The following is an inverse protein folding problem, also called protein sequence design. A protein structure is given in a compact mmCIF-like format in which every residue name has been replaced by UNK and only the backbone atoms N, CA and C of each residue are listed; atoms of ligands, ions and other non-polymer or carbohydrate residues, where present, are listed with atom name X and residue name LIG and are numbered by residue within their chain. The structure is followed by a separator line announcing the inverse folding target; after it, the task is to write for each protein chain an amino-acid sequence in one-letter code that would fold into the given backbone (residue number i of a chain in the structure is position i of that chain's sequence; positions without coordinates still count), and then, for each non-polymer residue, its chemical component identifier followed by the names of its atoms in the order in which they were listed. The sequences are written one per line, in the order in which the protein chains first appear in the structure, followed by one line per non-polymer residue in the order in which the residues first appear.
data_IF_130934875608
#
_entry.id   IF_130934875608
#
_cell.length_a   1.000
_cell.length_b   1.000
_cell.length_c   1.000
_cell.angle_alpha   90.00
_cell.angle_beta   90.00
_cell.angle_gamma   90.00
#
_symmetry.space_group_name_H-M   'P 1'
#
loop_
_entity.id
_entity.type
_entity.pdbx_description
1 polymer ?
#
# COMPACT_ATOMS: atom_id res chain seq x y z
N UNK A 1 3.19 -6.10 -18.77
CA UNK A 1 4.07 -5.09 -17.87
C UNK A 1 5.17 -4.95 -19.04
N UNK A 2 6.06 -3.45 -19.39
CA UNK A 2 7.05 -2.92 -19.88
C UNK A 2 7.93 -2.31 -19.39
N UNK A 3 8.93 -2.62 -19.11
CA UNK A 3 10.02 -1.50 -18.70
C UNK A 3 10.12 -0.93 -19.50
N UNK A 4 9.90 0.80 -18.51
CA UNK A 4 10.69 1.91 -19.49
C UNK A 4 11.63 2.87 -19.30
N UNK A 5 12.34 2.84 -18.23
CA UNK A 5 13.77 3.14 -17.67
C UNK A 5 13.84 2.52 -16.34
N UNK A 6 15.15 2.32 -16.02
CA UNK A 6 16.06 2.03 -14.99
C UNK A 6 17.33 2.92 -14.52
N UNK A 7 17.04 2.86 -13.11
CA UNK A 7 18.27 3.37 -12.23
C UNK A 7 18.74 2.91 -11.00
N UNK A 8 19.90 3.07 -10.38
CA UNK A 8 20.16 3.35 -9.46
C UNK A 8 19.92 4.34 -8.44
N UNK A 9 19.25 3.98 -7.32
CA UNK A 9 19.13 5.26 -6.51
C UNK A 9 20.28 5.73 -5.74
N UNK A 10 20.93 4.67 -5.12
CA UNK A 10 22.36 4.33 -4.90
C UNK A 10 22.27 2.81 -4.87
N UNK A 11 23.45 1.81 -4.00
CA UNK A 11 24.44 0.68 -4.68
C UNK A 11 23.60 -0.20 -3.79
N UNK A 12 22.25 -0.08 -3.22
CA UNK A 12 21.30 -1.12 -2.26
C UNK A 12 20.02 -0.61 -3.08
N UNK A 13 19.46 -0.18 -3.80
CA UNK A 13 18.11 -0.08 -4.83
C UNK A 13 18.06 0.20 -6.15
N UNK A 14 17.89 -0.74 -7.16
CA UNK A 14 17.52 -0.65 -8.46
C UNK A 14 15.80 -0.44 -8.37
N UNK A 15 15.64 1.04 -8.96
CA UNK A 15 14.78 1.57 -9.33
C UNK A 15 14.09 1.19 -10.95
N UNK A 16 12.86 0.70 -11.31
CA UNK A 16 12.43 0.12 -12.74
C UNK A 16 11.16 0.71 -12.58
N UNK A 17 11.26 2.07 -13.56
CA UNK A 17 9.91 2.37 -13.93
C UNK A 17 9.03 1.32 -15.14
N UNK A 18 8.11 1.38 -15.15
CA UNK A 18 7.01 0.20 -15.37
C UNK A 18 5.86 0.86 -16.14
N UNK A 19 5.46 0.22 -17.44
CA UNK A 19 3.79 0.33 -17.62
C UNK A 19 3.32 -1.14 -17.63
N UNK A 20 2.12 -1.01 -16.69
CA UNK A 20 1.12 -2.13 -16.78
C UNK A 20 -0.37 -1.47 -17.52
N UNK A 21 -0.15 -1.83 -19.11
CA UNK A 21 -0.97 -1.54 -20.04
C UNK A 21 -0.74 -0.10 -20.19
N UNK A 22 -1.72 0.67 -19.69
CA UNK A 22 -1.36 1.63 -19.89
C UNK A 22 -1.05 2.39 -18.45
N UNK A 23 -1.21 1.77 -17.47
CA UNK A 23 -1.08 2.32 -15.80
C UNK A 23 0.18 2.36 -15.94
N UNK A 24 1.05 3.73 -15.26
CA UNK A 24 2.11 3.80 -14.94
C UNK A 24 2.34 3.17 -13.53
N UNK A 25 3.49 2.80 -13.62
CA UNK A 25 4.06 1.95 -11.65
C UNK A 25 5.57 1.82 -11.91
N UNK A 26 6.37 1.85 -10.73
CA UNK A 26 7.65 1.62 -10.19
C UNK A 26 7.93 0.01 -9.56
N UNK A 27 8.73 -0.30 -9.58
CA UNK A 27 9.59 -1.36 -8.99
C UNK A 27 10.72 -1.10 -8.04
N UNK A 28 11.07 -1.01 -7.06
CA UNK A 28 11.70 -1.22 -6.38
C UNK A 28 12.72 -2.38 -6.01
N UNK A 29 14.06 -3.15 -6.28
CA UNK A 29 14.53 -4.44 -5.87
C UNK A 29 15.81 -3.65 -5.07
N UNK A 30 16.50 -4.47 -4.00
CA UNK A 30 17.25 -4.67 -3.39
C UNK A 30 18.28 -4.98 -4.34
N UNK A 31 19.33 -3.69 -4.14
CA UNK A 31 20.48 -3.53 -5.21
C UNK A 31 21.56 -4.88 -4.70
N UNK A 32 21.83 -5.99 -6.01
CA UNK A 32 22.89 -7.05 -5.82
C UNK A 32 24.25 -5.71 -5.57
N UNK A 33 24.69 -6.42 -4.32
CA UNK A 33 25.84 -5.81 -3.80
C UNK A 33 27.20 -7.53 -4.72
N UNK A 34 27.16 -6.86 -5.72
CA UNK A 34 28.26 -7.79 -6.58
C UNK A 34 29.50 -7.24 -6.47
N UNK A 35 30.13 -7.48 -5.69
CA UNK A 35 31.86 -7.25 -5.27
C UNK A 35 32.18 -7.46 -6.78
N UNK A 36 32.96 -6.64 -6.69
CA UNK A 36 33.84 -7.08 -8.17
C UNK A 36 34.56 -7.78 -8.23
N UNK A 37 34.52 -8.95 -9.03
CA UNK A 37 35.37 -10.37 -8.98
C UNK A 37 35.17 -11.40 -8.58
N UNK A 38 34.05 -12.08 -8.43
CA UNK A 38 33.10 -13.02 -7.96
C UNK A 38 32.84 -13.41 -9.00
N UNK A 39 33.13 -14.88 -9.70
CA UNK A 39 32.68 -15.40 -11.01
C UNK A 39 31.54 -17.02 -10.73
N UNK A 40 31.25 -16.25 -9.25
CA UNK A 40 30.58 -17.31 -8.73
C UNK A 40 29.78 -16.85 -8.33
N UNK A 41 28.74 -15.75 -7.79
CA UNK A 41 27.78 -15.19 -7.49
C UNK A 41 26.51 -16.14 -7.15
N UNK A 42 25.91 -16.67 -5.90
CA UNK A 42 24.81 -17.49 -6.36
C UNK A 42 23.64 -16.65 -6.68
N UNK A 43 22.25 -17.43 -7.03
CA UNK A 43 21.40 -16.57 -8.41
C UNK A 43 20.79 -16.41 -6.75
N UNK A 44 20.66 -14.97 -6.53
CA UNK A 44 19.79 -14.28 -5.49
C UNK A 44 18.47 -14.90 -5.62
N UNK A 45 18.37 -15.39 -4.36
CA UNK A 45 16.61 -15.56 -4.29
C UNK A 45 15.83 -15.11 -4.32
N UNK A 46 14.47 -15.21 -5.17
CA UNK A 46 13.77 -14.00 -5.16
C UNK A 46 13.06 -13.35 -3.83
N UNK A 47 13.09 -12.02 -3.69
CA UNK A 47 12.55 -11.02 -3.20
C UNK A 47 11.53 -10.93 -2.03
N UNK A 48 10.79 -11.31 -1.06
CA UNK A 48 9.33 -11.39 -0.93
C UNK A 48 9.01 -9.57 -1.30
N UNK A 49 7.33 -9.39 -1.83
CA UNK A 49 7.34 -8.13 -2.48
C UNK A 49 6.29 -7.74 -1.12
N UNK A 50 6.54 -6.30 -1.12
CA UNK A 50 5.53 -5.31 -0.29
C UNK A 50 4.83 -4.23 -1.66
N UNK A 51 3.66 -4.55 -1.36
CA UNK A 51 2.87 -3.33 -2.66
C UNK A 51 2.73 -2.07 -1.77
N UNK A 52 3.51 -1.38 -2.34
CA UNK A 52 3.31 0.32 -1.79
C UNK A 52 2.06 1.02 -2.44
N UNK A 53 1.08 1.03 -1.30
CA UNK A 53 -0.15 2.18 -1.45
C UNK A 53 -0.41 3.41 -1.02
N UNK A 54 -0.50 4.27 -1.98
CA UNK A 54 -0.18 5.70 -1.79
C UNK A 54 -1.68 6.00 -2.22
N UNK A 55 -2.21 7.81 -1.81
CA UNK A 55 -3.69 8.52 -2.37
C UNK A 55 -4.07 8.59 -3.54
N UNK A 56 -3.03 8.42 -4.59
CA UNK A 56 -2.93 9.09 -5.96
C UNK A 56 -1.75 10.19 -5.81
N UNK A 57 -1.60 10.37 -7.63
CA UNK A 57 -0.69 11.48 -7.57
C UNK A 57 0.67 10.45 -7.64
N UNK A 58 1.29 9.92 -8.32
CA UNK A 58 2.57 9.02 -8.48
C UNK A 58 3.66 9.75 -8.30
N UNK A 59 3.92 11.26 -9.13
CA UNK A 59 5.20 11.85 -9.59
C UNK A 59 4.83 12.97 -7.66
N UNK A 60 3.96 13.32 -7.46
CA UNK A 60 3.71 13.99 -5.81
C UNK A 60 3.71 13.01 -5.13
N UNK A 61 3.93 11.47 -5.20
CA UNK A 61 4.43 10.84 -3.46
C UNK A 61 5.70 10.41 -4.08
N UNK A 62 6.37 10.63 -5.25
CA UNK A 62 7.55 9.61 -5.25
C UNK A 62 8.43 9.96 -4.43
N UNK A 63 8.57 10.89 -3.11
CA UNK A 63 9.73 11.03 -2.39
C UNK A 63 9.56 10.44 -1.41
N UNK A 64 8.29 10.24 -0.55
CA UNK A 64 7.38 9.46 0.36
C UNK A 64 7.60 7.99 -0.03
N UNK A 65 7.29 7.48 -1.16
CA UNK A 65 7.51 6.04 -2.06
C UNK A 65 9.18 5.34 -1.88
N UNK A 66 9.83 6.54 -2.84
CA UNK A 66 11.24 5.97 -2.73
C UNK A 66 11.67 6.21 -1.34
N UNK A 67 11.60 6.83 -0.05
CA UNK A 67 11.62 6.44 1.20
C UNK A 67 11.58 4.88 1.91
N UNK A 68 10.22 4.84 1.36
CA UNK A 68 9.34 3.40 2.05
C UNK A 68 10.15 2.32 1.13
N UNK A 69 10.57 2.26 -0.30
CA UNK A 69 10.86 1.73 -0.86
C UNK A 69 12.14 1.23 -0.49
N UNK A 70 13.47 2.10 0.04
CA UNK A 70 14.48 2.08 1.07
C UNK A 70 14.25 1.55 1.91
N UNK A 71 13.59 1.40 2.48
CA UNK A 71 13.46 0.86 3.99
C UNK A 71 13.23 -1.04 3.47
N UNK A 72 12.22 -1.16 2.61
CA UNK A 72 11.74 -2.40 2.32
C UNK A 72 13.42 -2.81 1.79
N UNK A 73 13.60 -2.17 0.57
CA UNK A 73 14.74 -3.00 -0.01
C UNK A 73 16.55 -3.10 1.05
N UNK A 74 16.36 -2.20 2.55
CA UNK A 74 17.42 -2.16 3.26
C UNK A 74 16.94 -3.68 4.44
N UNK A 75 15.60 -4.13 3.93
CA UNK A 75 15.14 -5.30 4.51
C UNK A 75 15.14 -6.52 3.58
N UNK A 76 15.94 -6.49 2.61
CA UNK A 76 16.04 -7.52 1.44
C UNK A 76 14.23 -8.05 0.59
N UNK A 77 13.00 -6.82 0.93
CA UNK A 77 12.23 -6.37 0.16
C UNK A 77 11.66 -5.88 -1.32
N UNK A 78 11.29 -6.55 -2.07
CA UNK A 78 11.00 -5.88 -3.49
C UNK A 78 9.91 -4.92 -2.92
N UNK A 79 9.76 -3.77 -3.25
CA UNK A 79 8.73 -2.89 -3.38
C UNK A 79 8.26 -2.59 -5.03
N UNK A 80 7.10 -2.29 -4.67
CA UNK A 80 5.84 -1.90 -5.97
C UNK A 80 4.56 -0.91 -5.73
N UNK A 81 4.73 -0.37 -7.08
CA UNK A 81 3.40 0.53 -6.96
C UNK A 81 2.90 1.02 -8.29
N UNK A 82 1.57 0.99 -8.40
CA UNK A 82 1.23 2.10 -9.83
C UNK A 82 0.46 3.00 -9.44
N UNK A 83 0.33 3.65 -10.57
CA UNK A 83 -0.80 5.11 -10.50
C UNK A 83 -2.10 4.59 -9.97
N UNK A 84 -2.88 5.21 -9.34
CA UNK A 84 -4.18 4.88 -8.92
C UNK A 84 -5.09 5.83 -10.39
N UNK A 85 -6.86 4.74 -10.41
CA UNK A 85 -7.89 5.39 -11.00
C UNK A 85 -7.91 6.80 -10.85
N UNK A 86 -8.07 7.81 -12.18
CA UNK A 86 -8.30 9.35 -11.92
C UNK A 86 -7.03 10.17 -11.20
N UNK A 87 -6.07 9.65 -11.29
CA UNK A 87 -4.70 9.88 -10.55
C UNK A 87 -3.53 10.05 -11.59
N UNK A 88 -2.94 11.26 -11.05
CA UNK A 88 -1.94 11.32 -12.33
C UNK A 88 -2.38 12.31 -13.50
N UNK A 89 -2.01 11.49 -14.96
CA UNK A 89 -2.29 11.78 -16.41
C UNK A 89 -3.66 10.48 -16.62
N UNK A 90 -3.80 10.04 -15.54
CA UNK A 90 -5.09 8.95 -15.82
C UNK A 90 -6.55 9.57 -15.83
N UNK A 91 -7.53 9.16 -16.93
CA UNK A 91 -8.97 9.97 -17.08
C UNK A 91 -9.39 9.67 -15.77
N UNK A 92 -9.99 11.00 -15.26
CA UNK A 92 -10.66 11.59 -14.24
C UNK A 92 -12.39 11.15 -14.10
N UNK A 93 -13.17 10.50 -13.55
CA UNK A 93 -14.60 10.44 -13.37
C UNK A 93 -15.24 11.80 -12.95
N UNK A 94 -15.73 12.13 -13.76
CA UNK A 94 -16.78 13.29 -13.30
C UNK A 94 -17.86 13.23 -12.28
N UNK A 95 -18.33 12.08 -11.75
CA UNK A 95 -18.77 11.73 -10.43
C UNK A 95 -17.97 11.80 -9.22
N UNK A 96 -16.36 11.43 -9.38
CA UNK A 96 -15.94 11.40 -8.64
C UNK A 96 -14.79 12.64 -7.64
N UNK A 97 -15.06 13.87 -9.56
CA UNK A 97 -14.53 15.19 -9.13
C UNK A 97 -15.85 15.92 -8.10
N UNK A 98 -16.89 15.39 -8.87
CA UNK A 98 -18.25 15.86 -7.91
C UNK A 98 -18.43 15.97 -6.41
N UNK A 99 -17.90 14.02 -6.17
CA UNK A 99 -17.94 13.70 -5.33
C UNK A 99 -16.56 14.79 -3.98
N UNK A 100 -15.36 14.79 -4.54
CA UNK A 100 -14.16 15.54 -3.96
C UNK A 100 -14.98 16.68 -4.15
N UNK A 101 -15.71 17.37 -4.89
CA UNK A 101 -16.08 19.36 -4.91
C UNK A 101 -16.93 19.43 -3.60
N UNK A 102 -18.10 17.98 -3.16
CA UNK A 102 -19.26 17.82 -1.82
C UNK A 102 -18.41 17.68 -0.82
N UNK A 103 -16.84 16.73 -0.74
CA UNK A 103 -16.43 16.80 0.67
C UNK A 103 -15.69 17.80 1.25
N UNK A 104 -14.98 18.55 -0.58
CA UNK A 104 -14.64 19.61 0.31
C UNK A 104 -15.27 21.07 1.15
N UNK A 105 -16.48 20.94 -0.01
CA UNK A 105 -17.35 21.77 0.31
C UNK A 105 -18.03 21.88 2.10
N UNK A 106 -18.52 19.85 2.58
CA UNK A 106 -18.44 19.44 3.89
C UNK A 106 -17.46 20.15 4.44
N UNK A 107 -16.30 19.99 4.42
CA UNK A 107 -15.18 19.91 5.21
C UNK A 107 -14.60 21.62 5.80
N UNK A 108 -15.02 22.65 4.67
CA UNK A 108 -14.83 24.14 4.58
C UNK A 108 -16.10 24.54 5.40
N UNK A 109 -16.98 23.74 5.38
CA UNK A 109 -18.32 24.45 6.68
C UNK A 109 -18.58 24.01 7.63
N UNK A 110 -17.38 22.66 7.53
CA UNK A 110 -17.46 22.30 9.66
C UNK A 110 -18.57 21.25 9.67
N UNK A 111 -19.14 21.01 8.02
CA UNK A 111 -20.40 19.77 8.46
C UNK A 111 -19.85 18.27 8.34
N UNK A 112 -20.72 17.96 8.49
CA UNK A 112 -20.43 15.91 8.51
C UNK A 112 -20.51 15.62 7.13
N UNK A 113 -19.13 15.17 7.13
CA UNK A 113 -19.20 14.12 5.35
C UNK A 113 -20.19 13.00 5.60
N UNK A 114 -21.31 13.27 4.86
CA UNK A 114 -22.02 11.96 4.96
C UNK A 114 -21.78 10.76 3.98
N UNK A 115 -22.52 9.77 4.22
CA UNK A 115 -21.71 8.29 3.55
C UNK A 115 -22.07 8.33 1.78
N UNK A 116 -23.30 9.47 1.87
CA UNK A 116 -23.32 9.22 0.03
C UNK A 116 -22.17 9.78 -0.71
N UNK A 117 -21.97 10.68 -0.23
CA UNK A 117 -20.20 11.54 -0.30
C UNK A 117 -19.09 10.72 -0.84
N UNK A 118 -19.05 9.67 0.60
CA UNK A 118 -17.78 9.06 1.07
C UNK A 118 -18.09 7.13 0.10
N UNK A 119 -19.19 7.01 -0.51
CA UNK A 119 -19.75 6.15 -1.41
C UNK A 119 -19.22 6.25 -2.67
N UNK A 120 -19.66 7.49 -3.43
CA UNK A 120 -19.13 8.34 -4.41
C UNK A 120 -18.07 8.45 -4.61
N UNK A 121 -16.82 8.63 -3.87
CA UNK A 121 -15.69 8.99 -3.72
C UNK A 121 -14.97 7.35 -4.02
N UNK A 122 -15.40 6.96 -2.98
CA UNK A 122 -14.02 5.56 -2.43
C UNK A 122 -14.79 4.12 -3.32
N UNK A 123 -16.04 4.12 -3.29
CA UNK A 123 -16.62 2.62 -4.00
C UNK A 123 -16.50 2.49 -5.39
N UNK A 124 -15.69 3.51 -6.18
CA UNK A 124 -15.34 3.46 -7.72
C UNK A 124 -14.01 3.16 -7.78
N UNK A 125 -13.45 4.01 -6.71
CA UNK A 125 -11.73 4.03 -6.82
C UNK A 125 -11.52 2.39 -6.32
N UNK A 126 -12.39 1.95 -5.36
CA UNK A 126 -11.49 0.80 -4.61
C UNK A 126 -11.94 -0.66 -6.10
N UNK A 127 -13.39 -0.27 -6.67
CA UNK A 127 -13.76 -1.18 -7.86
C UNK A 127 -12.68 -1.06 -8.68
N UNK A 128 -12.27 -0.32 -9.43
CA UNK A 128 -10.99 -0.29 -10.67
C UNK A 128 -9.76 -0.31 -10.20
N UNK A 129 -9.73 -0.38 -9.08
CA UNK A 129 -8.03 -0.30 -8.34
C UNK A 129 -7.91 -1.50 -7.87
N UNK A 130 -8.49 -2.47 -7.37
CA UNK A 130 -8.28 -3.57 -6.86
C UNK A 130 -7.94 -4.63 -7.80
N UNK A 131 -8.63 -5.22 -9.25
CA UNK A 131 -8.10 -5.58 -10.41
C UNK A 131 -7.07 -4.59 -11.24
N UNK A 132 -6.95 -4.12 -11.08
CA UNK A 132 -5.26 -3.42 -11.36
C UNK A 132 -4.14 -3.87 -10.38
N UNK A 133 -4.25 -3.68 -9.35
CA UNK A 133 -3.22 -4.40 -8.07
C UNK A 133 -2.72 -5.74 -8.29
N UNK A 134 -4.11 -6.36 -8.31
CA UNK A 134 -3.98 -8.12 -8.64
C UNK A 134 -3.56 -7.90 -9.95
N UNK A 135 -3.37 -7.62 -11.42
CA UNK A 135 -2.87 -7.82 -12.68
C UNK A 135 -1.41 -7.11 -12.23
N UNK A 136 -1.13 -6.25 -11.31
CA UNK A 136 0.19 -5.66 -11.01
C UNK A 136 0.99 -7.05 -10.47
N UNK A 137 -0.14 -7.80 -9.47
CA UNK A 137 1.14 -8.53 -9.11
C UNK A 137 1.12 -9.80 -9.70
N UNK A 138 0.41 -10.20 -10.46
CA UNK A 138 0.24 -11.38 -11.12
C UNK A 138 1.79 -10.98 -12.21
N UNK A 139 1.67 -10.11 -12.86
CA UNK A 139 2.44 -8.98 -13.21
C UNK A 139 3.89 -9.17 -12.73
N UNK A 140 4.21 -9.00 -11.32
CA UNK A 140 5.41 -9.05 -10.29
C UNK A 140 6.00 -10.17 -10.06
N UNK A 141 5.33 -11.49 -9.69
CA UNK A 141 5.44 -12.60 -10.10
C UNK A 141 5.68 -13.63 -10.68
N UNK A 142 5.55 -13.18 -11.90
CA UNK A 142 6.23 -13.69 -13.05
C UNK A 142 7.36 -13.43 -13.39
N UNK A 143 8.63 -12.22 -12.56
CA UNK A 143 9.59 -12.05 -12.71
C UNK A 143 11.09 -12.82 -11.70
N UNK A 144 11.70 -13.30 -11.93
CA UNK A 144 12.05 -14.39 -11.41
C UNK A 144 13.50 -14.07 -9.88
N UNK A 145 12.98 -12.50 -9.90
CA UNK A 145 13.87 -11.82 -8.92
C UNK A 145 12.80 -11.58 -7.68
N UNK A 146 11.32 -11.82 -7.97
CA UNK A 146 10.52 -11.47 -6.77
C UNK A 146 9.79 -12.73 -6.58
N UNK A 147 9.60 -13.12 -5.31
CA UNK A 147 8.98 -14.18 -4.92
C UNK A 147 7.63 -13.61 -3.71
N UNK A 148 7.10 -14.86 -2.76
CA UNK A 148 6.20 -15.00 -2.32
C UNK A 148 7.21 -14.93 -0.98
N UNK A 149 5.94 -14.39 0.17
CA UNK A 149 5.44 -13.85 0.29
C UNK A 149 4.88 -12.36 0.36
N UNK A 150 3.93 -12.08 -0.01
CA UNK A 150 3.17 -10.79 0.14
C UNK A 150 2.51 -9.95 0.84
N UNK A 151 3.39 -8.92 1.26
CA UNK A 151 2.62 -7.75 1.69
C UNK A 151 1.79 -6.41 1.33
N UNK A 152 1.08 -5.97 2.02
CA UNK A 152 0.64 -4.74 1.43
C UNK A 152 0.62 -3.47 2.78
N UNK A 153 1.10 -2.17 2.00
CA UNK A 153 1.73 -1.06 2.95
C UNK A 153 1.21 0.13 2.88
N UNK A 154 -0.11 0.86 3.63
CA UNK A 154 -0.83 2.14 3.44
C UNK A 154 -1.53 2.85 2.24
N UNK A 155 -1.44 3.63 1.57
CA UNK A 155 -2.66 4.07 0.85
C UNK A 155 -3.88 4.08 1.02
N UNK A 156 -4.87 3.97 0.19
CA UNK A 156 -6.37 4.35 0.45
C UNK A 156 -6.69 3.17 1.63
N UNK A 157 -6.88 3.41 2.56
CA UNK A 157 -7.55 2.11 3.67
C UNK A 157 -8.48 1.56 3.10
N UNK A 158 -9.44 1.69 2.15
CA UNK A 158 -10.64 0.62 1.31
C UNK A 158 -9.76 -0.02 0.54
N UNK A 159 -8.81 0.49 -0.44
CA UNK A 159 -8.04 -0.55 -1.37
C UNK A 159 -7.41 -1.90 -0.74
N UNK A 160 -6.50 -1.18 0.79
CA UNK A 160 -6.14 -2.97 0.97
C UNK A 160 -7.10 -3.23 1.89
N UNK A 161 -8.40 -3.03 2.37
CA UNK A 161 -9.18 -3.43 3.12
C UNK A 161 -9.46 -4.91 2.17
N UNK A 162 -10.40 -4.20 0.81
CA UNK A 162 -10.66 -4.96 -0.77
C UNK A 162 -9.16 -6.46 -0.62
N UNK A 163 -8.09 -5.99 -0.90
CA UNK A 163 -7.20 -7.07 -1.40
C UNK A 163 -6.59 -7.82 -0.51
N UNK A 164 -6.69 -7.68 0.67
CA UNK A 164 -6.84 -8.40 1.96
C UNK A 164 -8.15 -9.48 2.26
N UNK A 165 -8.85 -9.21 1.41
CA UNK A 165 -10.33 -10.25 1.08
C UNK A 165 -10.27 -11.31 -0.37
N UNK A 166 -10.33 -10.31 -1.09
CA UNK A 166 -9.84 -10.77 -2.37
C UNK A 166 -8.57 -11.20 -2.85
N UNK A 167 -7.49 -11.24 -2.49
CA UNK A 167 -6.12 -11.56 -3.19
C UNK A 167 -5.30 -12.20 -1.94
N UNK A 168 -5.21 -13.70 -2.28
CA UNK A 168 -5.20 -14.61 -0.70
C UNK A 168 -3.48 -14.65 -0.68
N UNK A 169 -3.17 -14.39 -2.06
CA UNK A 169 -1.33 -13.80 -1.89
C UNK A 169 -0.83 -12.98 -1.04
N UNK A 170 -1.63 -11.91 -0.50
CA UNK A 170 -1.16 -10.98 -0.03
C UNK A 170 -1.68 -11.49 1.75
N UNK A 171 -0.05 -11.32 2.58
CA UNK A 171 -0.35 -12.53 3.44
C UNK A 171 -0.39 -11.70 4.93
N UNK A 172 0.37 -10.57 4.83
CA UNK A 172 0.15 -9.48 5.82
C UNK A 172 0.17 -7.66 5.37
N UNK A 173 -0.52 -7.11 6.43
CA UNK A 173 -0.93 -5.62 5.42
C UNK A 173 -0.28 -4.77 7.10
N UNK A 174 0.91 -3.29 6.43
CA UNK A 174 0.26 -2.08 6.99
C UNK A 174 -0.51 -1.25 6.46
N UNK A 175 -1.82 -0.82 7.29
CA UNK A 175 -2.85 0.25 6.46
C UNK A 175 -2.93 1.57 7.63
N UNK A 176 -3.13 1.97 6.76
CA UNK A 176 -3.01 3.51 7.64
C UNK A 176 -4.49 4.01 7.84
N UNK A 177 -5.47 4.46 8.95
CA UNK A 177 -6.46 4.15 9.18
C UNK A 177 -6.86 6.25 9.19
N UNK A 178 -6.35 6.73 7.58
CA UNK A 178 -6.26 8.09 7.59
C UNK A 178 -7.33 8.56 6.80
N UNK A 179 -8.43 8.07 5.67
CA UNK A 179 -9.44 8.49 4.71
C UNK A 179 -10.98 7.63 5.64
N UNK A 180 -11.79 8.08 4.68
CA UNK A 180 -13.12 8.25 5.06
C UNK A 180 -13.52 6.62 4.06
N UNK A 181 -14.07 5.83 4.97
CA UNK A 181 -14.19 4.36 5.00
C UNK A 181 -15.68 4.43 4.88
N UNK A 182 -16.11 3.82 3.38
CA UNK A 182 -17.95 3.31 3.15
C UNK A 182 -18.20 2.58 4.24
N UNK A 183 -19.45 2.47 4.27
CA UNK A 183 -20.15 1.44 5.59
C UNK A 183 -20.10 -0.13 4.97
N UNK A 184 -20.36 -0.12 4.05
CA UNK A 184 -19.83 -1.25 3.18
C UNK A 184 -18.95 -2.15 3.33
N UNK A 185 -17.67 -1.19 3.64
CA UNK A 185 -16.37 -2.11 3.59
C UNK A 185 -15.96 -2.17 4.92
N UNK A 186 -17.39 -2.41 6.15
CA UNK A 186 -16.84 -2.81 7.38
C UNK A 186 -17.18 -4.27 7.61
N UNK A 187 -18.22 -4.50 7.01
CA UNK A 187 -18.48 -5.82 6.15
C UNK A 187 -17.43 -6.43 5.73
N UNK A 188 -16.62 -5.86 4.62
CA UNK A 188 -15.57 -6.97 4.10
C UNK A 188 -14.63 -6.82 5.02
N UNK A 189 -14.44 -5.87 6.31
CA UNK A 189 -12.99 -5.69 7.03
C UNK A 189 -13.52 -7.30 7.74
N UNK A 190 -14.49 -7.25 8.46
CA UNK A 190 -14.44 -8.95 9.11
C UNK A 190 -14.16 -10.37 8.40
N UNK A 191 -13.94 -10.06 7.13
CA UNK A 191 -13.70 -11.08 6.34
C UNK A 191 -11.89 -10.89 6.49
N UNK A 192 -11.54 -9.89 6.57
CA UNK A 192 -10.24 -10.02 6.38
C UNK A 192 -9.23 -10.54 7.81
N UNK A 193 -8.44 -11.55 7.42
CA UNK A 193 -7.91 -12.52 8.26
C UNK A 193 -6.65 -12.39 8.62
N UNK A 194 -5.91 -12.22 7.72
CA UNK A 194 -4.27 -11.68 7.73
C UNK A 194 -4.07 -11.27 8.94
N UNK A 195 -2.71 -10.99 9.26
CA UNK A 195 -1.95 -9.73 10.20
C UNK A 195 -2.12 -8.40 9.57
N UNK A 196 -2.71 -7.36 10.86
CA UNK A 196 -2.30 -6.75 10.74
C UNK A 196 -1.64 -5.65 11.53
N UNK A 197 -1.17 -4.22 11.02
CA UNK A 197 -0.45 -3.32 11.45
C UNK A 197 -1.39 -2.05 11.31
N UNK A 198 -2.57 -1.33 11.78
CA UNK A 198 -2.91 0.07 11.68
C UNK A 198 -2.41 1.04 12.31
N UNK A 199 -2.11 2.00 11.73
CA UNK A 199 -1.49 3.28 11.84
C UNK A 199 -2.45 3.95 12.13
N UNK A 200 -2.83 4.84 13.06
CA UNK A 200 -3.80 6.04 13.68
C UNK A 200 -3.13 7.17 13.70
N UNK A 201 -3.75 8.27 12.93
CA UNK A 201 -3.28 9.61 13.77
C UNK A 201 -4.26 10.09 14.74
N UNK A 202 -3.96 10.65 15.86
CA UNK A 202 -4.90 10.58 16.92
C UNK A 202 -5.82 11.47 17.07
N UNK A 203 -4.69 12.36 16.16
CA UNK A 203 -5.40 13.94 16.26
C UNK A 203 -5.61 14.38 14.70
N UNK A 204 -5.69 13.64 13.35
CA UNK A 204 -5.84 14.22 12.39
C UNK A 204 -7.46 14.87 12.47
N UNK A 205 -7.27 15.90 11.95
CA UNK A 205 -8.86 16.71 11.95
C UNK A 205 -9.43 16.64 10.62
N UNK A 206 -8.94 15.58 9.76
CA UNK A 206 -9.56 15.54 8.44
C UNK A 206 -10.30 14.05 8.49
N UNK A 207 -9.85 13.52 9.51
CA UNK A 207 -10.19 12.42 9.78
C UNK A 207 -11.10 11.78 11.06
N UNK A 208 -12.54 11.15 11.07
CA UNK A 208 -13.57 11.00 11.63
C UNK A 208 -12.80 9.46 12.85
N UNK A 209 -11.88 10.12 13.59
CA UNK A 209 -11.29 8.77 14.55
C UNK A 209 -11.86 8.11 14.94
N UNK A 210 -12.98 7.90 15.31
CA UNK A 210 -14.58 7.05 16.00
C UNK A 210 -14.45 5.93 14.81
N UNK A 211 -14.76 6.43 13.64
CA UNK A 211 -15.02 5.88 12.72
C UNK A 211 -13.83 5.04 12.06
N UNK A 212 -12.74 5.32 12.54
CA UNK A 212 -11.31 4.79 12.51
C UNK A 212 -11.08 3.37 13.63
N UNK A 213 -11.67 3.57 14.85
CA UNK A 213 -11.42 2.37 15.68
C UNK A 213 -12.74 1.69 15.34
N UNK A 214 -13.57 2.06 14.97
CA UNK A 214 -14.64 1.30 14.33
C UNK A 214 -14.58 0.59 13.40
N UNK A 215 -13.64 0.53 12.53
CA UNK A 215 -13.21 0.09 11.90
C UNK A 215 -12.20 -1.12 12.16
N UNK A 216 -11.09 -0.59 13.10
CA UNK A 216 -10.03 -1.46 13.64
C UNK A 216 -11.16 -2.42 14.39
N UNK A 217 -11.84 -2.07 15.15
CA UNK A 217 -12.46 -3.27 15.90
C UNK A 217 -13.36 -4.55 15.06
N UNK A 218 -13.68 -3.84 13.93
CA UNK A 218 -14.40 -4.20 12.58
C UNK A 218 -12.96 -5.99 11.83
N UNK A 219 -12.22 -5.45 11.51
CA UNK A 219 -11.72 -6.65 11.34
C UNK A 219 -11.44 -7.70 12.30
N UNK A 220 -11.58 -8.60 11.43
CA UNK A 220 -11.76 -10.21 11.66
C UNK A 220 -10.73 -10.88 12.12
N UNK A 221 -8.96 -10.13 11.42
CA UNK A 221 -8.01 -10.88 12.13
C UNK A 221 -7.49 -11.36 13.24
N UNK A 222 -7.18 -11.98 14.00
CA UNK A 222 -6.70 -12.28 15.24
C UNK A 222 -5.17 -12.06 15.61
N UNK A 223 -5.07 -11.28 14.79
CA UNK A 223 -3.53 -10.85 15.16
C UNK A 223 -3.69 -9.35 14.59
N UNK A 224 -3.98 -8.15 15.35
CA UNK A 224 -4.17 -7.17 14.80
C UNK A 224 -3.92 -6.35 16.01
N UNK A 225 -2.65 -4.93 15.58
CA UNK A 225 -2.40 -4.38 16.34
C UNK A 225 -2.62 -2.85 15.93
N UNK A 226 -2.63 -1.68 16.63
CA UNK A 226 -3.10 -0.62 16.71
C UNK A 226 -2.06 0.66 16.95
N UNK A 227 -1.66 1.37 16.46
CA UNK A 227 -0.50 2.45 16.53
C UNK A 227 -0.93 3.28 16.73
N UNK A 228 -1.36 4.25 17.55
CA UNK A 228 -1.81 5.63 17.90
C UNK A 228 -1.26 6.57 18.29
N UNK A 229 -0.82 7.62 17.07
CA UNK A 229 0.42 8.68 17.41
C UNK A 229 -0.23 10.09 16.77
N UNK A 230 0.24 10.95 17.50
CA UNK A 230 0.34 12.86 17.69
C UNK A 230 0.53 12.71 16.25
N UNK A 231 0.06 14.13 15.95
CA UNK A 231 1.20 14.79 14.44
C UNK A 231 0.43 14.89 13.50
N UNK A 232 -0.97 14.73 13.25
CA UNK A 232 -2.00 15.02 12.81
C UNK A 232 -1.63 14.07 10.84
N UNK A 233 -2.72 14.19 10.38
CA UNK A 233 -2.79 13.53 9.20
C UNK A 233 -1.04 13.23 8.16
N UNK A 234 -0.12 14.01 8.14
CA UNK A 234 1.26 13.92 7.57
C UNK A 234 2.27 13.61 8.75
N UNK A 235 2.19 13.42 9.81
CA UNK A 235 3.16 13.38 10.92
C UNK A 235 3.21 12.14 11.54
N UNK A 236 2.44 10.96 10.66
CA UNK A 236 3.47 9.60 11.41
C UNK A 236 4.74 9.92 11.40
N UNK A 237 4.95 9.27 12.74
CA UNK A 237 6.64 9.44 13.31
C UNK A 237 7.61 8.31 12.93
N UNK A 238 8.88 8.69 12.65
CA UNK A 238 9.77 8.00 11.54
C UNK A 238 9.58 6.34 11.91
N UNK A 239 9.30 6.16 13.12
CA UNK A 239 9.61 4.62 13.68
C UNK A 239 8.78 4.08 13.95
N UNK A 240 7.51 4.64 12.94
CA UNK A 240 6.28 3.51 12.54
C UNK A 240 6.98 2.86 10.93
N UNK A 241 7.77 3.37 10.75
CA UNK A 241 9.05 2.74 9.46
C UNK A 241 9.58 1.52 10.34
N UNK A 242 10.56 1.62 10.75
CA UNK A 242 10.97 0.80 11.73
C UNK A 242 9.88 -0.43 12.49
N UNK A 243 8.56 -0.17 12.72
CA UNK A 243 7.96 -0.78 13.50
C UNK A 243 7.06 -2.02 12.36
N UNK A 244 6.71 -1.54 10.80
CA UNK A 244 6.23 -1.95 10.12
C UNK A 244 7.23 -2.52 8.96
N UNK A 245 8.69 -2.30 9.14
CA UNK A 245 9.84 -3.33 9.19
C UNK A 245 9.85 -4.28 9.52
N UNK A 246 10.03 -4.44 11.11
CA UNK A 246 9.84 -5.62 11.88
C UNK A 246 8.00 -6.45 11.82
N UNK A 247 7.39 -5.78 11.47
CA UNK A 247 5.94 -6.62 11.00
C UNK A 247 6.30 -7.42 9.70
N UNK A 248 6.56 -6.92 9.09
CA UNK A 248 6.87 -7.41 7.58
C UNK A 248 7.86 -8.49 7.55
N UNK A 249 9.02 -8.69 8.35
CA UNK A 249 9.81 -9.46 8.70
C UNK A 249 9.49 -10.46 9.66
N UNK A 250 8.46 -10.22 10.42
CA UNK A 250 7.82 -11.29 11.20
C UNK A 250 7.10 -12.07 10.06
N UNK A 251 6.42 -11.51 9.74
CA UNK A 251 4.82 -12.10 8.82
C UNK A 251 5.36 -13.11 7.51
N UNK A 252 6.32 -12.01 6.47
CA UNK A 252 6.68 -12.32 5.46
C UNK A 252 8.45 -12.98 5.24
N UNK A 253 9.51 -13.29 6.10
CA UNK A 253 10.19 -13.67 6.08
C UNK A 253 10.43 -15.17 7.05
N UNK A 254 9.09 -15.61 8.24
CA UNK A 254 9.28 -16.56 8.90
C UNK A 254 8.74 -17.31 8.64
N UNK A 255 7.85 -17.44 7.58
CA UNK A 255 6.66 -18.39 6.90
C UNK A 255 8.38 -19.86 5.73
N UNK A 256 9.22 -19.40 5.93
CA UNK A 256 10.07 -20.21 5.13
C UNK A 256 10.52 -21.60 5.87
N UNK A 257 9.86 -21.59 7.34
CA UNK A 257 10.48 -22.76 8.49
C UNK A 257 9.12 -23.79 8.74
N UNK A 258 7.78 -23.38 8.35
CA UNK A 258 6.95 -24.90 8.36
C UNK A 258 6.52 -25.68 7.12
N UNK A 259 7.50 -26.11 7.00
CA UNK A 259 7.29 -27.36 5.75
C UNK A 259 8.02 -28.53 5.83
N UNK A 260 7.68 -29.60 7.07
CA UNK A 260 8.38 -30.92 7.13
C UNK A 260 6.87 -31.92 7.73
#
# INVERSE_FOLDING_TARGET
MRFTAEQRLDDSVLEREFTLGEIPGILWTPGSASAPGSASAPTPSPSPLILLGHPGGLHKMYPRLVARARHCAAQGFAAATIELPGSGDRPRSATAELARADLRRALQAGEPVNDGIVDRLILPLVENAVPEWRALLDALLALPEIGDPVGYAGGVISIGVRLAVVEPRIAAAVLFAGSFVPRTMFDEARQVTIPLLVLLQWDDEGNDRQSALDLFDAFGSREKTLHANMGGHTGVPRFEGDDGDRFFARHLKCGRAVGR
#
